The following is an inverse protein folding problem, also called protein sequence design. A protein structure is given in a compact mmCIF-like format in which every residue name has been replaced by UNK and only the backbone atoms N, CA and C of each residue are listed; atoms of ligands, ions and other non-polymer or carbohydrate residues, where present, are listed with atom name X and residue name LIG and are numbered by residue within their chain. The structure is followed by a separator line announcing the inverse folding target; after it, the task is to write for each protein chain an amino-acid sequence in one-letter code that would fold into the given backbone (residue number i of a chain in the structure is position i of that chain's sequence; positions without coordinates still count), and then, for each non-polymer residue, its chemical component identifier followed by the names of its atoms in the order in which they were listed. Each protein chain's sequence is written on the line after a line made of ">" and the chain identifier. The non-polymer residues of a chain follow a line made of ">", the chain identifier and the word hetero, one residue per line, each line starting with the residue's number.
data_IF_416520912161
#
_entry.id   IF_416520912161
#
_cell.length_a   1.000
_cell.length_b   1.000
_cell.length_c   1.000
_cell.angle_alpha   90.00
_cell.angle_beta   90.00
_cell.angle_gamma   90.00
#
_symmetry.space_group_name_H-M   'P 1'
#
loop_
_entity.id
_entity.type
_entity.pdbx_description
1 polymer ?
#
# COMPACT_ATOMS: atom_id res chain seq x y z
N UNK A 1 -5.78 9.67 -19.34
CA UNK A 1 -5.19 8.25 -18.77
C UNK A 1 -3.68 8.59 -19.23
N UNK A 2 -2.97 8.58 -19.89
CA UNK A 2 -1.78 8.05 -20.00
C UNK A 2 -0.70 9.49 -18.76
N UNK A 3 -1.03 10.62 -19.08
CA UNK A 3 -0.69 11.07 -18.00
C UNK A 3 -0.59 11.24 -16.22
N UNK A 4 -1.76 10.89 -16.46
CA UNK A 4 -1.95 10.30 -14.92
C UNK A 4 -1.05 8.87 -14.50
N UNK A 5 -0.82 8.02 -15.05
CA UNK A 5 -0.09 6.84 -15.57
C UNK A 5 1.06 7.24 -14.88
N UNK A 6 2.01 8.22 -16.13
CA UNK A 6 3.18 8.98 -15.76
C UNK A 6 3.36 9.69 -14.67
N UNK A 7 2.61 10.66 -14.21
CA UNK A 7 2.77 10.92 -12.36
C UNK A 7 2.45 9.76 -11.73
N UNK A 8 1.63 9.55 -11.80
CA UNK A 8 2.02 7.94 -10.85
C UNK A 8 3.38 7.38 -10.66
N UNK A 9 3.80 7.08 -12.30
CA UNK A 9 5.29 6.49 -11.85
C UNK A 9 6.40 7.53 -11.20
N UNK A 10 6.05 8.65 -11.42
CA UNK A 10 7.38 9.22 -11.28
C UNK A 10 6.79 9.41 -9.79
N UNK A 11 5.56 9.69 -9.14
CA UNK A 11 5.81 9.27 -7.62
C UNK A 11 5.84 8.32 -7.18
N UNK A 12 5.91 7.14 -7.59
CA UNK A 12 6.40 5.92 -7.29
C UNK A 12 7.54 5.52 -7.08
N UNK A 13 8.21 6.23 -7.90
CA UNK A 13 10.09 5.96 -8.34
C UNK A 13 10.10 7.06 -7.35
N UNK A 14 9.95 8.22 -7.14
CA UNK A 14 10.61 8.63 -5.61
C UNK A 14 9.81 8.65 -4.55
N UNK A 15 8.90 7.82 -4.29
CA UNK A 15 8.78 7.18 -2.76
C UNK A 15 9.68 6.04 -2.82
N UNK A 16 9.60 5.46 -3.36
CA UNK A 16 10.41 4.09 -3.06
C UNK A 16 12.83 4.29 -3.05
N UNK A 17 12.48 5.13 -3.70
CA UNK A 17 13.85 6.03 -3.69
C UNK A 17 14.13 6.21 -2.20
N UNK A 18 13.38 7.33 -2.26
CA UNK A 18 13.22 8.08 -0.69
C UNK A 18 13.08 6.92 0.25
N UNK A 19 12.19 5.96 0.47
CA UNK A 19 11.69 5.49 1.44
C UNK A 19 13.57 4.25 1.79
N UNK A 20 14.05 3.87 0.82
CA UNK A 20 15.01 3.16 0.64
C UNK A 20 16.56 4.06 1.81
N UNK A 21 15.84 5.62 0.66
CA UNK A 21 16.96 6.56 1.90
C UNK A 21 17.02 6.37 3.42
N UNK A 22 15.59 6.59 3.82
CA UNK A 22 15.27 6.68 4.92
C UNK A 22 15.18 5.67 6.00
N UNK A 23 15.30 4.55 5.13
CA UNK A 23 15.99 3.26 6.04
C UNK A 23 16.96 2.98 6.18
N UNK A 24 18.13 3.82 6.22
CA UNK A 24 19.26 3.90 6.40
C UNK A 24 19.46 4.46 7.95
N UNK A 25 18.34 5.39 8.53
CA UNK A 25 18.25 6.45 9.47
C UNK A 25 17.63 5.65 10.72
N UNK A 26 16.22 5.37 10.38
CA UNK A 26 15.07 4.85 10.71
C UNK A 26 14.78 3.73 10.43
N UNK A 27 14.16 2.96 11.58
CA UNK A 27 13.21 1.46 11.68
C UNK A 27 12.17 1.58 10.75
N UNK A 28 12.13 0.38 9.68
CA UNK A 28 11.11 0.17 8.60
C UNK A 28 9.57 0.60 9.48
N UNK A 29 9.09 0.01 10.74
CA UNK A 29 7.81 0.55 11.04
C UNK A 29 7.74 2.03 11.39
N UNK A 30 8.51 2.20 11.50
CA UNK A 30 9.02 4.62 11.62
C UNK A 30 8.52 4.78 11.01
N UNK A 31 9.17 4.64 9.67
CA UNK A 31 9.30 5.00 8.32
C UNK A 31 7.59 5.19 7.76
N UNK A 32 6.80 4.36 8.06
CA UNK A 32 5.28 3.94 7.90
C UNK A 32 4.25 4.14 8.86
N UNK A 33 4.56 4.41 9.57
CA UNK A 33 3.74 5.18 11.00
C UNK A 33 3.53 6.44 10.80
N UNK A 34 5.29 6.95 10.31
CA UNK A 34 5.23 8.83 10.02
C UNK A 34 4.67 9.04 8.91
N UNK A 35 4.76 8.01 7.48
CA UNK A 35 3.81 8.45 6.20
C UNK A 35 2.42 8.40 6.58
N UNK A 36 2.20 7.19 7.02
CA UNK A 36 0.47 7.24 7.44
C UNK A 36 0.03 8.49 7.81
N UNK A 37 0.37 8.78 9.38
CA UNK A 37 0.22 9.94 10.36
C UNK A 37 0.48 11.27 9.29
N UNK A 38 1.14 11.54 8.43
CA UNK A 38 1.08 12.80 7.10
C UNK A 38 0.47 12.36 6.30
N UNK A 39 -0.20 11.23 5.96
CA UNK A 39 -1.26 11.38 5.03
C UNK A 39 -2.83 11.01 5.63
N UNK A 40 -2.65 10.87 6.55
CA UNK A 40 -3.75 11.29 8.20
C UNK A 40 -4.19 12.40 7.54
N UNK A 41 -3.20 13.63 8.42
CA UNK A 41 -3.54 14.97 8.14
C UNK A 41 -4.16 15.36 7.17
N UNK A 42 -3.26 14.97 5.80
CA UNK A 42 -3.32 15.54 4.94
C UNK A 42 -4.84 15.20 4.01
N UNK A 43 -5.25 13.98 4.53
CA UNK A 43 -6.56 13.48 3.61
C UNK A 43 -7.54 13.88 5.56
N UNK A 44 -7.18 14.00 5.99
CA UNK A 44 -8.28 14.39 7.23
C UNK A 44 -8.99 15.33 6.71
N UNK A 45 -9.08 16.82 6.29
CA UNK A 45 -9.89 17.98 6.15
C UNK A 45 -10.54 17.54 4.88
N UNK A 46 -10.33 16.47 3.90
CA UNK A 46 -11.50 16.19 2.86
C UNK A 46 -12.28 14.69 3.32
N UNK A 47 -11.44 14.28 4.33
CA UNK A 47 -12.63 13.06 4.48
C UNK A 47 -14.00 13.20 5.71
N UNK A 48 -14.81 13.09 5.35
CA UNK A 48 -16.32 13.07 5.36
C UNK A 48 -16.73 11.86 6.67
N UNK A 49 -16.02 12.16 8.04
CA UNK A 49 -16.44 11.28 9.05
C UNK A 49 -17.80 10.73 8.98
N UNK A 50 -18.85 11.72 9.26
CA UNK A 50 -20.30 11.42 8.77
C UNK A 50 -20.91 10.00 7.86
N UNK A 51 -20.02 9.65 6.64
CA UNK A 51 -20.24 8.63 5.90
C UNK A 51 -19.40 7.20 6.81
N UNK A 52 -18.77 6.95 7.85
CA UNK A 52 -18.49 5.96 8.49
C UNK A 52 -19.80 5.75 9.60
N UNK A 53 -20.30 6.11 10.22
CA UNK A 53 -21.87 6.05 10.62
C UNK A 53 -23.08 5.59 9.80
N UNK A 54 -22.48 5.33 8.64
CA UNK A 54 -23.94 5.21 7.82
C UNK A 54 -23.61 3.71 6.68
N UNK A 55 -22.32 3.57 7.24
CA UNK A 55 -21.70 2.00 6.80
C UNK A 55 -22.75 1.15 7.17
N UNK A 56 -22.49 -0.16 6.78
CA UNK A 56 -23.77 -1.50 7.05
C UNK A 56 -22.65 -2.53 7.76
N UNK A 57 -22.84 -2.94 9.06
CA UNK A 57 -21.60 -3.48 9.34
C UNK A 57 -20.76 -4.48 9.02
N UNK A 58 -21.33 -5.17 7.53
CA UNK A 58 -20.40 -5.76 6.32
C UNK A 58 -19.70 -4.77 5.90
N UNK A 59 -20.02 -3.65 5.26
CA UNK A 59 -18.93 -2.34 4.90
C UNK A 59 -18.09 -2.05 5.88
N UNK A 60 -18.25 -1.69 7.10
CA UNK A 60 -17.35 -1.52 8.28
C UNK A 60 -16.43 -2.42 8.28
N UNK A 61 -16.74 -3.47 7.99
CA UNK A 61 -15.60 -4.88 8.47
C UNK A 61 -14.39 -5.07 7.13
N UNK A 62 -15.18 -4.87 5.71
CA UNK A 62 -14.42 -4.46 4.83
C UNK A 62 -13.77 -3.76 4.94
N UNK A 63 -13.79 -2.29 5.06
CA UNK A 63 -13.48 -1.12 5.33
C UNK A 63 -12.07 -1.55 6.50
N UNK A 64 -12.39 -1.96 7.42
CA UNK A 64 -11.28 -2.49 7.97
C UNK A 64 -10.57 -3.32 7.52
N UNK A 65 -10.61 -4.47 6.56
CA UNK A 65 -10.02 -5.72 6.09
C UNK A 65 -8.97 -4.98 5.33
N UNK A 66 -9.71 -3.77 4.33
CA UNK A 66 -8.70 -2.86 3.25
C UNK A 66 -7.80 -2.22 3.83
N UNK A 67 -7.88 -1.44 5.46
CA UNK A 67 -6.92 -0.78 6.02
C UNK A 67 -6.17 -1.71 6.39
N UNK A 68 -6.54 -3.30 7.01
CA UNK A 68 -5.33 -3.80 7.69
C UNK A 68 -4.18 -4.58 6.63
N UNK A 69 -5.05 -5.05 5.51
CA UNK A 69 -4.18 -5.46 4.34
C UNK A 69 -3.27 -4.53 3.86
N UNK A 70 -3.35 -3.10 3.53
CA UNK A 70 -2.55 -1.90 3.28
C UNK A 70 -1.58 -2.21 4.42
N UNK A 71 -1.64 -1.57 5.01
CA UNK A 71 -0.79 -1.96 6.58
C UNK A 71 0.21 -2.55 6.66
N UNK A 72 -0.66 -4.06 6.33
CA UNK A 72 0.61 -5.11 6.41
C UNK A 72 1.48 -5.47 4.99
N UNK A 73 0.48 -5.41 3.69
CA UNK A 73 1.21 -4.86 2.50
C UNK A 73 2.57 -4.17 2.62
N UNK A 74 2.35 -2.76 3.02
CA UNK A 74 3.35 -1.79 2.65
C UNK A 74 3.90 -2.00 3.90
N UNK A 75 3.75 -2.45 5.33
CA UNK A 75 5.02 -3.33 6.00
C UNK A 75 5.94 -4.23 5.53
N UNK A 76 5.25 -4.80 5.25
CA UNK A 76 5.92 -6.43 3.93
C UNK A 76 6.91 -5.73 3.48
N UNK A 77 6.25 -4.37 2.42
CA UNK A 77 7.10 -4.16 1.54
C UNK A 77 8.77 -3.34 2.06
N UNK A 78 7.95 -2.27 3.27
CA UNK A 78 9.52 -1.89 3.94
C UNK A 78 10.27 -2.81 4.41
N UNK A 79 10.29 -3.84 4.59
CA UNK A 79 10.76 -4.64 5.67
C UNK A 79 11.71 -5.14 4.26
N UNK A 80 11.14 -5.89 3.21
CA UNK A 80 11.07 -5.91 2.08
C UNK A 80 13.00 -5.15 1.41
N UNK A 81 12.49 -4.09 1.35
CA UNK A 81 13.13 -2.71 1.19
C UNK A 81 14.23 -2.70 2.20
N UNK A 82 14.20 -3.18 3.43
CA UNK A 82 15.55 -2.90 4.40
C UNK A 82 16.13 -4.06 4.05
N UNK A 83 16.10 -5.10 3.67
CA UNK A 83 16.36 -6.46 2.86
C UNK A 83 17.32 -6.89 2.09
N UNK A 84 16.30 -6.00 1.00
CA UNK A 84 16.77 -6.13 -0.64
C UNK A 84 17.17 -4.77 -1.28
N UNK A 85 17.94 -4.89 -2.42
CA UNK A 85 17.84 -3.64 -3.13
C UNK A 85 16.66 -3.34 -3.49
N UNK A 86 15.98 -1.60 -3.98
CA UNK A 86 14.62 -1.59 -4.76
C UNK A 86 14.54 -2.08 -5.96
N UNK A 87 15.59 -2.18 -7.02
CA UNK A 87 14.98 -2.93 -8.01
C UNK A 87 14.45 -4.30 -7.94
N UNK A 88 15.40 -5.03 -7.01
CA UNK A 88 14.69 -6.55 -6.90
C UNK A 88 13.54 -6.72 -6.05
N UNK A 89 12.94 -5.81 -5.35
CA UNK A 89 11.54 -5.57 -4.65
C UNK A 89 10.96 -5.73 -5.80
N UNK A 90 10.78 -4.39 -6.51
CA UNK A 90 10.23 -3.89 -7.67
C UNK A 90 9.69 -5.23 -8.66
N UNK A 91 10.64 -5.68 -9.00
CA UNK A 91 10.57 -6.67 -10.49
C UNK A 91 9.49 -8.03 -9.69
N UNK A 92 9.69 -8.54 -7.75
CA UNK A 92 8.75 -8.81 -7.43
C UNK A 92 7.41 -8.57 -7.11
N UNK A 93 7.25 -7.01 -7.23
CA UNK A 93 5.64 -6.71 -6.97
C UNK A 93 5.15 -6.31 -8.45
N UNK A 94 6.10 -6.36 -9.75
CA UNK A 94 5.57 -6.80 -10.83
C UNK A 94 5.07 -8.01 -11.04
N UNK A 95 5.16 -9.10 -10.47
CA UNK A 95 4.47 -10.55 -10.27
C UNK A 95 3.40 -10.26 -9.53
N UNK A 96 3.11 -9.19 -8.80
CA UNK A 96 2.03 -9.19 -7.53
C UNK A 96 0.33 -9.38 -8.41
N UNK A 97 0.24 -9.03 -10.17
CA UNK A 97 -0.55 -9.29 -10.85
C UNK A 97 -0.76 -10.84 -11.20
N UNK A 98 0.05 -10.85 -11.20
CA UNK A 98 0.21 -12.81 -11.96
C UNK A 98 -0.24 -13.26 -10.20
N UNK A 99 0.20 -13.69 -9.19
CA UNK A 99 -0.64 -14.17 -7.85
C UNK A 99 -1.81 -13.94 -7.86
N UNK A 100 -2.25 -12.45 -8.35
CA UNK A 100 -4.29 -11.76 -8.27
C UNK A 100 -5.12 -12.94 -9.32
N UNK A 101 -4.22 -12.78 -10.25
CA UNK A 101 -4.91 -13.54 -11.29
C UNK A 101 -4.73 -15.42 -11.28
N UNK A 102 -3.74 -15.97 -10.27
CA UNK A 102 -4.03 -17.28 -10.06
C UNK A 102 -4.55 -17.53 -8.54
N UNK A 103 -4.35 -16.60 -7.92
CA UNK A 103 -5.33 -16.69 -6.57
C UNK A 103 -7.16 -16.65 -7.07
N UNK A 104 -7.52 -15.31 -7.95
CA UNK A 104 -8.88 -15.71 -9.13
C UNK A 104 -9.29 -17.00 -9.38
N UNK A 105 -8.50 -17.82 -10.01
CA UNK A 105 -8.42 -19.29 -11.06
C UNK A 105 -8.43 -19.93 -10.23
N UNK A 106 -8.08 -20.20 -8.82
CA UNK A 106 -7.90 -20.97 -7.84
C UNK A 106 -9.55 -21.43 -7.34
N UNK A 107 -9.89 -20.19 -6.72
CA UNK A 107 -10.67 -19.87 -6.27
C UNK A 107 -12.48 -20.12 -7.09
N UNK A 108 -12.12 -19.65 -8.65
CA UNK A 108 -13.27 -20.00 -9.98
C UNK A 108 -12.93 -21.81 -9.60
N UNK A 109 -12.03 -22.60 -9.34
CA UNK A 109 -11.74 -23.86 -9.66
C UNK A 109 -12.61 -24.61 -8.17
N UNK A 110 -12.78 -23.81 -7.16
CA UNK A 110 -13.00 -24.26 -5.91
C UNK A 110 -14.68 -24.14 -5.95
N UNK A 111 -15.00 -23.05 -6.75
CA UNK A 111 -16.69 -23.06 -6.89
C UNK A 111 -17.57 -24.17 -7.81
#
# INVERSE_FOLDING_TARGET
>A
GVLLGVCAAMVWVTYGVAQKVLLRRLASPQILVMLYTLCAIVLFPLAKPEVIFQLSGWQLACLLFCGANTLIGYGALAEAMARWQAAQVSALITLTPLFTLLFSDLLALAW
#
